data_IF_583997219958
#
_entry.id   IF_583997219958
#
_cell.length_a   1.000
_cell.length_b   1.000
_cell.length_c   1.000
_cell.angle_alpha   90.00
_cell.angle_beta   90.00
_cell.angle_gamma   90.00
#
_symmetry.space_group_name_H-M   'P 1'
#
loop_
_entity.id
_entity.type
_entity.pdbx_description
1 polymer ?
#
# COMPACT_ATOMS: atom_id res chain seq x y z
N UNK A 1 -37.42 51.62 25.65
CA UNK A 1 -37.55 50.55 25.65
C UNK A 1 -36.79 49.97 24.00
N UNK A 2 -35.64 50.37 23.67
CA UNK A 2 -34.62 50.07 22.18
C UNK A 2 -35.25 48.67 21.71
N UNK A 3 -36.24 48.63 20.51
CA UNK A 3 -36.06 47.76 19.29
C UNK A 3 -35.51 47.71 18.81
N UNK A 4 -33.81 46.56 19.09
CA UNK A 4 -33.01 46.38 17.99
C UNK A 4 -33.46 45.83 16.62
N UNK A 5 -33.35 46.77 15.68
CA UNK A 5 -33.71 46.07 14.37
C UNK A 5 -33.31 44.95 13.77
N UNK A 6 -33.96 43.88 13.26
CA UNK A 6 -33.35 42.11 13.20
C UNK A 6 -32.99 42.73 11.98
N UNK A 7 -31.34 42.97 11.87
CA UNK A 7 -31.00 43.14 10.45
C UNK A 7 -31.22 41.05 9.82
N UNK A 8 -31.96 41.42 8.85
CA UNK A 8 -31.97 39.88 7.59
C UNK A 8 -30.44 40.00 7.70
N UNK A 9 -29.84 38.38 7.21
CA UNK A 9 -29.03 38.21 7.05
C UNK A 9 -28.71 38.42 5.08
N UNK A 10 -27.90 39.28 4.62
CA UNK A 10 -28.16 39.78 2.91
C UNK A 10 -27.57 38.39 2.15
N UNK A 11 -28.39 37.89 1.18
CA UNK A 11 -28.48 36.78 0.58
C UNK A 11 -26.59 36.79 0.12
N UNK A 12 -26.16 37.72 0.05
CA UNK A 12 -24.35 37.60 -0.09
C UNK A 12 -23.81 37.09 0.65
N UNK A 13 -24.35 37.02 2.45
CA UNK A 13 -23.25 36.50 3.28
C UNK A 13 -23.69 35.04 3.30
N UNK A 14 -25.08 34.59 2.70
CA UNK A 14 -24.94 32.64 2.41
C UNK A 14 -24.48 32.63 1.76
N UNK A 15 -24.40 33.24 0.71
CA UNK A 15 -23.59 32.62 -0.67
C UNK A 15 -21.71 32.41 -0.21
N UNK A 16 -21.44 33.22 0.47
CA UNK A 16 -20.26 33.54 0.73
C UNK A 16 -19.95 32.48 2.00
N UNK A 17 -20.78 32.21 3.03
CA UNK A 17 -20.60 30.89 3.64
C UNK A 17 -20.57 29.64 2.99
N UNK A 18 -21.64 29.27 1.84
CA UNK A 18 -21.89 28.27 1.54
C UNK A 18 -20.36 27.73 0.27
N UNK A 19 -19.96 29.14 -0.09
CA UNK A 19 -18.60 28.80 -0.76
C UNK A 19 -17.46 28.69 -0.12
N UNK A 20 -17.34 28.95 1.34
CA UNK A 20 -16.45 28.87 2.14
C UNK A 20 -16.28 27.28 2.80
N UNK A 21 -17.41 27.27 2.92
CA UNK A 21 -17.67 25.48 3.58
C UNK A 21 -17.45 24.35 2.20
N UNK A 22 -18.16 25.14 1.44
CA UNK A 22 -17.62 23.96 0.25
C UNK A 22 -16.15 24.13 0.05
N UNK A 23 -15.20 24.85 -0.22
CA UNK A 23 -13.51 25.39 -0.09
C UNK A 23 -13.37 24.20 0.81
N UNK A 24 -13.55 24.68 2.37
CA UNK A 24 -13.02 23.85 3.25
C UNK A 24 -13.26 22.32 3.15
N UNK A 25 -14.70 22.13 2.62
CA UNK A 25 -15.07 20.25 2.69
C UNK A 25 -14.00 19.65 1.38
N UNK A 26 -13.94 20.65 -0.06
CA UNK A 26 -13.40 20.16 -0.95
C UNK A 26 -11.68 19.67 -0.49
N UNK A 27 -11.15 20.76 0.60
CA UNK A 27 -9.88 20.64 0.67
C UNK A 27 -9.57 19.33 2.00
N UNK A 28 -10.60 19.44 2.47
CA UNK A 28 -10.76 18.42 3.97
C UNK A 28 -10.84 16.80 3.14
N UNK A 29 -11.69 16.63 1.82
CA UNK A 29 -11.57 15.60 1.14
C UNK A 29 -10.38 14.99 0.24
N UNK A 30 -9.90 16.48 -0.27
CA UNK A 30 -8.21 16.14 -0.80
C UNK A 30 -7.25 15.78 0.34
N UNK A 31 -7.29 15.98 1.07
CA UNK A 31 -6.53 15.66 2.26
C UNK A 31 -6.58 14.04 2.43
N UNK A 32 -8.01 14.29 2.75
CA UNK A 32 -8.12 11.91 3.19
C UNK A 32 -7.96 11.16 2.51
N UNK A 33 -8.18 11.76 0.63
CA UNK A 33 -7.59 10.59 -0.15
C UNK A 33 -6.29 10.69 -0.79
N UNK A 34 -5.27 11.27 0.54
CA UNK A 34 -3.57 10.96 0.09
C UNK A 34 -3.67 9.65 0.78
N UNK A 35 -3.56 8.87 -0.69
CA UNK A 35 -3.05 7.19 -0.18
C UNK A 35 -2.26 6.98 1.25
N UNK A 36 -2.71 6.57 2.27
CA UNK A 36 -2.27 6.04 3.84
C UNK A 36 -1.37 5.07 3.17
N UNK A 37 -0.13 4.71 3.46
CA UNK A 37 0.09 3.13 3.36
C UNK A 37 -0.33 2.27 4.44
N UNK A 38 -0.90 1.01 3.72
CA UNK A 38 -1.92 0.25 4.48
C UNK A 38 -1.35 -0.66 5.25
N UNK A 39 0.26 -0.58 5.48
CA UNK A 39 1.33 -1.43 6.01
C UNK A 39 1.95 -0.64 7.15
N UNK A 40 1.46 0.65 7.53
CA UNK A 40 2.52 1.58 8.25
C UNK A 40 2.93 0.94 9.35
N UNK A 41 2.41 -0.17 10.13
CA UNK A 41 3.04 -0.40 11.26
C UNK A 41 3.27 -1.96 11.03
N UNK A 42 3.69 -2.06 10.18
CA UNK A 42 4.40 -3.34 9.79
C UNK A 42 6.03 -3.09 8.99
N UNK A 43 6.80 -3.66 9.98
CA UNK A 43 7.96 -3.54 9.55
C UNK A 43 8.74 -3.73 8.06
N UNK A 44 9.57 -2.62 7.95
CA UNK A 44 9.66 -2.84 6.27
C UNK A 44 11.28 -3.51 5.84
N UNK A 45 10.78 -4.88 4.94
CA UNK A 45 11.70 -5.83 4.82
C UNK A 45 13.12 -4.90 4.12
N UNK A 46 14.69 -5.20 4.59
CA UNK A 46 15.81 -4.92 4.52
C UNK A 46 16.24 -5.57 3.36
N UNK A 47 16.57 -5.97 1.85
CA UNK A 47 16.99 -6.77 0.88
C UNK A 47 18.32 -7.29 1.62
N UNK A 48 19.32 -6.51 2.25
CA UNK A 48 20.25 -7.41 2.71
C UNK A 48 20.23 -8.18 3.54
N UNK A 49 19.27 -7.71 4.81
CA UNK A 49 18.98 -9.43 6.10
C UNK A 49 18.86 -10.17 5.32
N UNK A 50 17.83 -10.45 3.99
CA UNK A 50 17.28 -11.38 3.41
C UNK A 50 18.45 -11.87 3.02
N UNK A 51 19.55 -11.29 2.27
CA UNK A 51 20.56 -11.96 1.43
C UNK A 51 21.38 -12.71 2.12
N UNK A 52 21.75 -11.82 3.28
CA UNK A 52 22.87 -12.01 4.77
C UNK A 52 22.48 -13.93 5.27
N UNK A 53 21.07 -13.87 5.69
CA UNK A 53 20.34 -14.49 6.55
C UNK A 53 18.73 -14.72 5.98
N UNK A 54 18.09 -15.41 4.93
CA UNK A 54 17.24 -15.11 5.25
C UNK A 54 16.25 -16.45 6.51
N UNK A 55 16.97 -17.22 7.27
CA UNK A 55 16.68 -18.55 7.45
C UNK A 55 16.39 -17.49 8.95
N UNK A 56 17.32 -16.56 9.67
CA UNK A 56 16.87 -15.45 10.98
C UNK A 56 15.53 -14.69 11.03
N UNK A 57 14.91 -14.84 9.82
CA UNK A 57 13.84 -13.84 9.21
C UNK A 57 12.64 -14.24 9.04
N UNK A 58 12.80 -15.81 9.48
CA UNK A 58 11.45 -16.82 9.26
C UNK A 58 10.88 -16.98 10.58
N UNK A 59 8.90 -16.89 9.86
CA UNK A 59 8.16 -16.79 10.61
C UNK A 59 7.47 -14.90 10.98
N UNK A 60 8.93 -14.10 10.56
CA UNK A 60 8.26 -12.95 11.25
C UNK A 60 7.82 -12.16 9.85
N UNK A 61 6.89 -11.26 9.63
CA UNK A 61 6.01 -10.29 8.90
C UNK A 61 6.42 -9.13 8.89
N UNK A 62 7.12 -8.70 7.71
CA UNK A 62 7.53 -7.72 7.04
C UNK A 62 6.44 -6.82 5.44
N UNK A 63 6.96 -5.50 5.71
CA UNK A 63 6.15 -4.81 4.21
C UNK A 63 7.69 -4.71 3.04
N UNK A 64 7.23 -5.28 2.31
CA UNK A 64 8.44 -5.23 0.43
C UNK A 64 7.01 -4.15 -0.41
N UNK A 65 8.04 -3.47 -1.03
CA UNK A 65 7.29 -2.71 -2.47
C UNK A 65 8.62 -2.55 -3.25
N UNK A 66 7.93 -3.03 -4.13
CA UNK A 66 8.39 -3.66 -5.61
C UNK A 66 7.46 -3.65 -6.49
N UNK A 67 8.44 -4.43 -7.95
CA UNK A 67 7.55 -4.59 -9.51
C UNK A 67 7.71 -6.33 -9.67
N UNK A 68 7.06 -7.01 -10.00
CA UNK A 68 6.70 -8.07 -10.11
C UNK A 68 7.96 -8.12 -11.50
N UNK A 69 8.80 -9.01 -11.80
CA UNK A 69 9.79 -9.22 -12.11
C UNK A 69 9.49 -10.29 -13.51
N UNK A 70 9.61 -11.81 -13.34
CA UNK A 70 9.25 -12.78 -13.84
C UNK A 70 8.35 -13.99 -13.28
N UNK A 71 7.71 -14.72 -13.77
CA UNK A 71 7.36 -15.80 -12.73
C UNK A 71 8.28 -16.86 -13.44
N UNK A 72 8.18 -17.55 -12.26
CA UNK A 72 9.51 -18.64 -12.18
C UNK A 72 8.57 -19.78 -12.09
N UNK A 73 7.50 -19.95 -11.80
CA UNK A 73 7.14 -21.45 -11.45
C UNK A 73 5.86 -21.23 -10.46
N UNK A 74 4.60 -22.47 -10.80
CA UNK A 74 3.57 -22.50 -10.47
C UNK A 74 3.01 -24.15 -9.75
N UNK A 75 2.45 -23.88 -8.77
CA UNK A 75 2.04 -25.31 -7.78
C UNK A 75 0.63 -24.97 -8.03
N UNK A 76 -0.50 -25.91 -8.13
CA UNK A 76 -1.48 -26.03 -7.48
C UNK A 76 -1.91 -26.01 -6.43
N UNK A 77 -0.93 -26.48 -5.58
CA UNK A 77 -1.06 -26.73 -3.89
C UNK A 77 0.12 -25.12 -3.13
N UNK A 78 1.12 -25.10 -3.32
CA UNK A 78 1.84 -23.94 -3.29
C UNK A 78 1.22 -22.53 -4.29
N UNK A 79 0.72 -22.26 -4.68
CA UNK A 79 0.61 -21.18 -5.41
C UNK A 79 1.75 -20.98 -6.66
N UNK A 80 2.14 -19.12 -6.94
CA UNK A 80 2.78 -19.05 -8.10
C UNK A 80 3.99 -18.36 -7.58
N UNK A 81 5.13 -18.82 -8.32
CA UNK A 81 6.55 -18.16 -7.24
C UNK A 81 6.57 -17.06 -8.60
N UNK A 82 7.40 -16.06 -7.87
CA UNK A 82 7.76 -14.55 -8.94
C UNK A 82 9.29 -13.94 -8.66
N UNK A 83 9.85 -13.66 -9.66
CA UNK A 83 10.82 -12.78 -9.17
C UNK A 83 10.57 -11.49 -8.58
N UNK A 84 10.15 -10.93 -7.49
CA UNK A 84 10.25 -9.72 -7.66
C UNK A 84 11.30 -8.91 -6.92
N UNK A 85 11.27 -7.47 -7.88
CA UNK A 85 12.36 -6.50 -8.14
C UNK A 85 11.95 -5.48 -6.65
N UNK A 86 13.12 -5.42 -6.11
CA UNK A 86 12.98 -4.28 -4.70
C UNK A 86 14.41 -3.55 -5.02
N UNK A 87 13.78 -1.97 -5.03
CA UNK A 87 14.92 -0.98 -5.59
C UNK A 87 15.42 -0.48 -3.95
N UNK A 88 16.47 -0.74 -3.04
CA UNK A 88 17.02 -0.63 -1.97
C UNK A 88 18.29 -0.24 -2.08
N UNK A 89 18.92 0.89 -1.48
CA UNK A 89 20.46 1.37 -1.43
C UNK A 89 20.62 1.30 -2.51
N UNK A 90 20.16 2.13 -3.87
CA UNK A 90 20.64 3.15 -5.25
C UNK A 90 20.38 1.40 -6.26
N UNK A 91 19.95 0.23 -5.48
CA UNK A 91 20.54 -0.90 -6.42
C UNK A 91 18.80 -1.75 -7.03
N UNK A 92 18.90 -2.26 -7.67
CA UNK A 92 17.63 -3.32 -7.77
C UNK A 92 18.38 -5.05 -7.46
N UNK A 93 17.30 -5.46 -6.37
CA UNK A 93 17.60 -6.89 -6.08
C UNK A 93 16.30 -7.29 -6.40
N UNK A 94 16.45 -8.82 -6.65
CA UNK A 94 15.53 -9.90 -7.08
C UNK A 94 15.17 -10.92 -5.86
N UNK A 95 14.17 -10.40 -5.05
CA UNK A 95 13.36 -11.24 -3.96
C UNK A 95 12.59 -12.57 -4.62
N UNK A 96 12.22 -13.69 -4.11
CA UNK A 96 11.19 -14.59 -4.16
C UNK A 96 10.84 -14.42 -3.98
N UNK A 97 9.16 -14.35 -4.72
CA UNK A 97 7.91 -14.10 -4.01
C UNK A 97 6.44 -15.14 -4.16
N UNK A 98 6.64 -15.66 -3.46
CA UNK A 98 5.22 -16.97 -3.05
C UNK A 98 3.98 -16.04 -3.58
N UNK A 99 3.33 -16.71 -4.28
CA UNK A 99 1.81 -15.94 -4.06
C UNK A 99 1.02 -17.12 -4.15
N UNK A 100 0.43 -17.12 -2.53
CA UNK A 100 -0.50 -18.18 -2.64
C UNK A 100 -1.69 -18.40 -3.73
N UNK A 101 -2.26 -20.23 -3.45
CA UNK A 101 -3.54 -19.62 -4.35
C UNK A 101 -4.57 -18.81 -3.99
N UNK A 102 -4.67 -18.67 -2.87
CA UNK A 102 -6.08 -17.62 -2.47
C UNK A 102 -5.74 -16.34 -3.66
N UNK A 103 -4.88 -16.32 -3.87
CA UNK A 103 -5.00 -15.07 -5.02
C UNK A 103 -5.15 -15.18 -6.27
N UNK A 104 -5.15 -16.07 -6.54
CA UNK A 104 -5.43 -17.23 -8.18
C UNK A 104 -6.25 -15.93 -9.07
N UNK A 105 -7.50 -15.47 -8.43
CA UNK A 105 -8.34 -14.08 -8.90
C UNK A 105 -7.36 -12.70 -9.36
N UNK A 106 -6.39 -12.69 -8.91
CA UNK A 106 -5.33 -11.50 -9.02
C UNK A 106 -4.67 -11.97 -10.38
N UNK A 107 -4.69 -10.94 -11.30
CA UNK A 107 -3.84 -11.33 -12.73
C UNK A 107 -2.62 -9.95 -12.15
N UNK A 108 -1.39 -10.76 -11.44
CA UNK A 108 -0.22 -10.20 -11.48
C UNK A 108 0.25 -9.81 -13.01
N UNK A 109 1.10 -9.08 -13.17
CA UNK A 109 2.06 -8.57 -14.80
C UNK A 109 2.59 -8.18 -14.51
N UNK A 110 3.90 -8.88 -15.27
CA UNK A 110 5.17 -7.93 -15.12
C UNK A 110 5.14 -6.67 -15.70
N UNK A 111 6.31 -6.30 -14.50
CA UNK A 111 6.23 -4.48 -14.99
C UNK A 111 5.26 -3.59 -13.85
N UNK A 112 4.30 -4.34 -13.07
CA UNK A 112 3.60 -3.51 -12.10
C UNK A 112 4.23 -3.40 -10.94
N UNK A 113 3.85 -2.63 -10.03
CA UNK A 113 4.48 -2.04 -9.12
C UNK A 113 3.14 -2.73 -7.90
N UNK A 114 3.79 -3.14 -6.66
CA UNK A 114 3.33 -3.82 -5.80
C UNK A 114 3.85 -3.27 -4.47
N UNK A 115 2.72 -2.71 -3.48
CA UNK A 115 3.05 -3.13 -1.93
C UNK A 115 2.52 -4.54 -1.18
N UNK A 116 3.29 -5.24 -0.77
CA UNK A 116 3.03 -6.26 -0.14
C UNK A 116 3.31 -6.49 1.03
N UNK A 117 2.41 -7.21 1.98
CA UNK A 117 2.76 -7.85 3.39
C UNK A 117 3.08 -9.28 3.32
N UNK A 118 4.05 -9.35 3.34
CA UNK A 118 4.80 -10.82 3.27
C UNK A 118 5.26 -11.44 4.67
N UNK A 119 5.41 -12.92 4.74
CA UNK A 119 5.90 -13.52 6.03
C UNK A 119 6.50 -14.42 5.25
N UNK A 120 7.62 -14.66 5.69
CA UNK A 120 8.99 -15.47 6.24
C UNK A 120 8.90 -16.81 5.99
N UNK A 121 8.55 -17.61 5.20
CA UNK A 121 8.05 -18.67 5.34
C UNK A 121 9.17 -20.15 5.65
N UNK A 122 8.51 -21.59 5.97
CA UNK A 122 10.15 -22.17 6.53
C UNK A 122 10.81 -22.11 5.50
N UNK A 123 10.29 -22.38 4.32
CA UNK A 123 11.83 -22.24 2.68
C UNK A 123 12.46 -21.22 2.79
N UNK A 124 11.93 -19.89 3.39
CA UNK A 124 12.15 -18.53 3.53
C UNK A 124 12.40 -18.16 2.32
N UNK A 125 11.26 -18.41 1.98
CA UNK A 125 10.01 -17.75 0.97
C UNK A 125 9.33 -16.44 1.46
N UNK A 126 9.38 -15.48 0.42
CA UNK A 126 8.85 -14.12 1.05
C UNK A 126 7.16 -14.61 0.28
N UNK A 127 6.00 -15.18 1.49
CA UNK A 127 4.85 -15.27 0.92
C UNK A 127 3.76 -14.48 1.05
N UNK A 128 3.54 -14.06 0.35
CA UNK A 128 2.07 -12.84 0.38
C UNK A 128 0.82 -12.70 1.38
N UNK A 129 0.93 -12.23 2.26
CA UNK A 129 -0.38 -12.42 3.09
C UNK A 129 -1.47 -11.04 3.00
N UNK A 130 -1.31 -10.26 2.19
CA UNK A 130 -1.83 -9.00 1.98
C UNK A 130 -1.05 -8.31 0.72
N UNK A 131 -1.95 -8.10 -0.32
CA UNK A 131 -1.34 -7.28 -1.27
C UNK A 131 -1.97 -5.88 -1.84
N UNK A 132 -1.66 -4.91 -2.27
CA UNK A 132 -2.02 -3.18 -2.47
C UNK A 132 -1.25 -3.18 -3.84
N UNK A 133 -1.86 -2.69 -4.65
CA UNK A 133 -1.20 -1.94 -5.99
C UNK A 133 -0.81 -0.45 -5.37
N UNK A 134 0.59 0.04 -6.06
CA UNK A 134 1.22 0.64 -5.31
C UNK A 134 1.37 1.82 -6.68
#
# INVERSE_FOLDING_TARGET
MSRRAHRKPSPVLWLAFFAAFSLLGGLGAFFFQKDGDPYRTVERLKPEDYYENANSLKGNTYQVEGTIANSLGWSQEKGRLFSFRVHHGGGDRPLPLLVPPRFREINLQKGQKYRLKVRVNDAALLEVEEMSKA
#
